data_IF_427739826101
#
_entry.id   IF_427739826101
#
_cell.length_a   1.000
_cell.length_b   1.000
_cell.length_c   1.000
_cell.angle_alpha   90.00
_cell.angle_beta   90.00
_cell.angle_gamma   90.00
#
_symmetry.space_group_name_H-M   'P 1'
#
loop_
_entity.id
_entity.type
_entity.pdbx_description
1 polymer ?
#
# COMPACT_ATOMS: atom_id res chain seq x y z
N UNK A 1 16.75 -12.78 -9.84
CA UNK A 1 16.29 -12.53 -8.06
C UNK A 1 15.11 -12.10 -8.00
N UNK A 2 14.48 -12.76 -6.82
CA UNK A 2 13.68 -12.04 -5.84
C UNK A 2 13.61 -10.83 -5.80
N UNK A 3 12.66 -10.01 -5.61
CA UNK A 3 12.65 -8.65 -5.64
C UNK A 3 11.82 -8.25 -4.05
N UNK A 4 12.20 -7.65 -3.55
CA UNK A 4 11.49 -7.06 -2.01
C UNK A 4 10.55 -5.88 -2.48
N UNK A 5 9.01 -6.29 -2.14
CA UNK A 5 7.91 -5.05 -2.74
C UNK A 5 7.30 -4.80 -1.58
N UNK A 6 7.45 -3.58 -0.53
CA UNK A 6 6.37 -2.88 0.08
C UNK A 6 5.52 -2.30 -0.36
N UNK A 7 4.12 -2.12 0.42
CA UNK A 7 3.08 -1.26 0.34
C UNK A 7 2.92 -0.46 1.40
N UNK A 8 2.00 1.05 1.33
CA UNK A 8 2.30 1.48 2.65
C UNK A 8 0.70 1.69 2.68
N UNK A 9 0.26 1.59 3.79
CA UNK A 9 -1.46 1.73 3.90
C UNK A 9 -1.76 3.00 5.51
N UNK A 10 -2.08 4.21 5.13
CA UNK A 10 -2.23 4.87 6.33
C UNK A 10 -3.02 3.98 7.35
N UNK A 11 -4.05 3.06 7.26
CA UNK A 11 -4.83 2.48 7.65
C UNK A 11 -4.84 0.82 7.60
N UNK A 12 -4.96 -0.05 8.31
CA UNK A 12 -5.47 -1.52 7.84
C UNK A 12 -6.60 -1.63 6.80
N UNK A 13 -6.25 -1.93 6.16
CA UNK A 13 -7.30 -2.29 4.36
C UNK A 13 -6.91 -1.56 3.20
N UNK A 14 -5.95 -0.36 3.57
CA UNK A 14 -5.48 0.53 2.33
C UNK A 14 -5.08 -0.07 1.45
N UNK A 15 -4.08 -0.60 2.07
CA UNK A 15 -2.99 -1.14 0.75
C UNK A 15 -3.22 -2.23 0.52
N UNK A 16 -3.74 -3.01 1.41
CA UNK A 16 -4.54 -4.33 1.30
C UNK A 16 -5.17 -4.09 -0.33
N UNK A 17 -6.41 -3.16 -0.02
CA UNK A 17 -7.26 -2.67 -1.11
C UNK A 17 -6.68 -2.32 -2.62
N UNK A 18 -6.36 -1.16 -2.26
CA UNK A 18 -5.24 -0.46 -3.47
C UNK A 18 -4.04 -1.39 -4.37
N UNK A 19 -3.12 -1.92 -3.55
CA UNK A 19 -1.90 -2.41 -3.96
C UNK A 19 -2.15 -4.29 -3.87
N UNK A 20 -3.52 -4.36 -3.09
CA UNK A 20 -2.97 -6.20 -2.95
C UNK A 20 -3.09 -7.12 -4.00
N UNK A 21 -3.92 -6.67 -4.91
CA UNK A 21 -4.11 -7.84 -6.17
C UNK A 21 -2.76 -7.61 -7.42
N UNK A 22 -1.84 -6.23 -7.11
CA UNK A 22 -0.68 -6.04 -7.66
C UNK A 22 0.19 -7.19 -6.62
N UNK A 23 0.19 -7.15 -5.04
CA UNK A 23 1.03 -7.79 -4.22
C UNK A 23 0.81 -9.44 -4.66
N UNK A 24 -0.51 -9.76 -4.23
CA UNK A 24 -1.01 -11.07 -4.69
C UNK A 24 -0.24 -12.02 -6.15
N UNK A 25 -0.24 -10.88 -7.17
CA UNK A 25 0.97 -11.44 -8.50
C UNK A 25 2.48 -11.27 -8.28
N UNK A 26 2.56 -10.47 -7.46
CA UNK A 26 4.07 -10.62 -6.87
C UNK A 26 4.60 -11.53 -6.23
N UNK A 27 3.87 -11.77 -5.28
CA UNK A 27 3.82 -12.93 -4.52
C UNK A 27 3.97 -14.21 -5.27
N UNK A 28 3.10 -14.37 -6.12
CA UNK A 28 2.84 -15.82 -7.09
C UNK A 28 3.80 -15.49 -8.23
N UNK A 29 4.92 -14.86 -8.27
CA UNK A 29 5.88 -14.93 -8.99
C UNK A 29 7.43 -15.08 -8.38
N UNK A 30 7.19 -15.51 -6.98
CA UNK A 30 8.48 -15.73 -5.81
C UNK A 30 9.10 -14.30 -5.51
N UNK A 31 8.13 -13.08 -5.58
CA UNK A 31 8.73 -11.79 -4.90
C UNK A 31 8.85 -12.08 -3.40
N UNK A 32 9.49 -11.14 -2.83
CA UNK A 32 8.71 -11.09 -1.50
C UNK A 32 7.93 -9.97 -0.80
N UNK A 33 6.78 -10.05 -0.34
CA UNK A 33 6.58 -8.79 -0.23
C UNK A 33 5.50 -8.60 1.17
N UNK A 34 5.43 -7.48 1.90
CA UNK A 34 5.06 -6.82 2.66
C UNK A 34 4.18 -5.40 2.66
N UNK A 35 3.57 -5.55 3.74
CA UNK A 35 2.67 -4.44 3.52
C UNK A 35 2.70 -4.10 4.43
N UNK A 36 2.71 -2.81 5.21
CA UNK A 36 3.01 -2.02 6.21
C UNK A 36 1.89 -1.15 6.21
N UNK A 37 1.04 -0.78 7.32
CA UNK A 37 -0.38 -0.45 8.21
C UNK A 37 0.42 0.65 8.82
N UNK A 38 0.43 2.20 8.68
CA UNK A 38 0.63 3.09 9.55
C UNK A 38 0.07 3.49 11.11
N UNK A 39 -1.04 2.63 10.61
CA UNK A 39 -2.08 2.67 12.16
C UNK A 39 -3.10 1.13 12.10
N UNK A 40 -3.49 0.85 12.98
CA UNK A 40 -4.55 -0.05 12.55
C UNK A 40 -6.18 0.00 12.32
N UNK A 41 -6.41 1.77 11.90
CA UNK A 41 -8.03 1.60 11.56
C UNK A 41 -8.88 1.42 12.79
N UNK A 42 -8.45 1.82 13.74
CA UNK A 42 -9.26 1.53 14.56
C UNK A 42 -10.40 2.39 15.17
N UNK A 43 -10.32 3.32 15.30
CA UNK A 43 -11.67 4.66 15.59
C UNK A 43 -12.44 4.25 14.18
N UNK A 44 -12.69 3.04 13.31
CA UNK A 44 -13.60 2.69 12.54
C UNK A 44 -14.67 1.71 13.40
N UNK A 45 -14.29 2.03 14.11
CA UNK A 45 -15.38 0.78 15.50
C UNK A 45 -16.37 0.35 15.37
N UNK A 46 -17.04 -0.61 15.06
CA UNK A 46 -17.81 -0.83 14.78
C UNK A 46 -19.13 -1.28 16.20
N UNK A 47 -20.55 -0.78 16.54
CA UNK A 47 -21.19 -0.64 17.63
C UNK A 47 -21.04 -2.05 18.30
N UNK A 48 -20.77 -1.89 19.67
CA UNK A 48 -20.93 -3.20 20.34
C UNK A 48 -19.46 -3.21 20.78
N UNK A 49 -18.05 -2.80 20.04
CA UNK A 49 -16.79 -2.96 19.94
C UNK A 49 -16.25 -2.08 20.55
N UNK A 50 -14.84 -2.47 21.44
CA UNK A 50 -14.25 -1.02 21.97
C UNK A 50 -13.08 -1.00 20.51
N UNK A 51 -12.10 0.29 20.46
CA UNK A 51 -11.29 0.56 19.96
C UNK A 51 -10.48 -0.61 20.19
N UNK A 52 -9.60 -0.84 21.20
CA UNK A 52 -8.94 -1.90 21.70
C UNK A 52 -9.07 -3.18 21.08
N UNK A 53 -9.81 -3.50 21.18
CA UNK A 53 -10.39 -4.89 20.43
C UNK A 53 -10.59 -5.00 19.29
N UNK A 54 -10.92 -4.00 18.70
CA UNK A 54 -11.12 -3.91 17.22
C UNK A 54 -9.79 -3.62 16.69
N UNK A 55 -8.76 -2.74 16.99
CA UNK A 55 -7.33 -2.81 16.66
C UNK A 55 -6.83 -4.00 16.80
N UNK A 56 -7.06 -4.76 17.67
CA UNK A 56 -6.36 -6.04 17.69
C UNK A 56 -6.73 -7.04 16.72
N UNK A 57 -8.45 -7.06 16.38
CA UNK A 57 -8.55 -7.88 15.85
C UNK A 57 -8.45 -7.09 13.98
N UNK A 58 -7.86 -6.21 13.92
CA UNK A 58 -7.31 -5.94 12.57
C UNK A 58 -6.38 -5.71 12.25
N UNK A 59 -5.56 -6.28 13.31
CA UNK A 59 -3.98 -6.15 13.14
C UNK A 59 -3.77 -7.40 12.69
N UNK A 60 -4.63 -8.76 13.54
CA UNK A 60 -4.62 -10.39 13.34
C UNK A 60 -5.14 -10.44 11.65
N UNK A 61 -6.39 -9.63 10.68
CA UNK A 61 -7.23 -9.92 9.75
C UNK A 61 -5.95 -9.18 8.98
N UNK A 62 -4.94 -8.11 9.17
CA UNK A 62 -3.85 -7.98 8.17
C UNK A 62 -3.43 -9.07 8.41
N UNK A 63 -2.23 -9.39 9.39
CA UNK A 63 -1.56 -10.82 8.78
C UNK A 63 -2.58 -11.67 8.33
N UNK A 64 -3.55 -12.04 8.50
CA UNK A 64 -4.61 -13.48 7.55
C UNK A 64 -4.57 -13.10 6.20
N UNK A 65 -5.03 -11.62 5.89
CA UNK A 65 -4.70 -11.17 4.39
C UNK A 65 -3.41 -11.51 3.94
N UNK A 66 -2.37 -11.01 4.62
CA UNK A 66 -1.04 -10.87 3.82
C UNK A 66 -0.49 -12.28 4.24
N UNK A 67 -1.06 -13.29 5.07
CA UNK A 67 -0.38 -14.90 4.69
C UNK A 67 -1.59 -15.37 3.37
N UNK A 68 -2.48 -14.97 3.33
CA UNK A 68 -3.44 -15.83 2.06
C UNK A 68 -2.97 -15.17 0.30
N UNK A 69 -2.23 -14.20 0.49
CA UNK A 69 -1.39 -13.46 -0.85
C UNK A 69 0.00 -14.17 -0.66
N UNK A 70 0.40 -14.56 0.38
CA UNK A 70 2.10 -15.62 0.51
C UNK A 70 2.86 -14.30 0.65
N UNK A 71 2.51 -13.13 1.59
CA UNK A 71 3.09 -11.81 1.91
C UNK A 71 3.33 -11.65 3.65
N UNK A 72 3.95 -10.84 4.28
CA UNK A 72 3.69 -10.08 5.29
C UNK A 72 3.12 -9.04 5.68
N UNK A 73 2.80 -8.56 7.15
CA UNK A 73 1.97 -7.70 7.38
C UNK A 73 2.96 -7.10 8.54
N UNK A 74 3.26 -5.96 8.62
CA UNK A 74 3.63 -5.04 9.92
C UNK A 74 2.25 -4.11 9.87
N UNK A 75 2.14 -4.35 11.16
CA UNK A 75 0.85 -3.01 11.34
C UNK A 75 1.62 -1.83 12.99
N UNK A 76 1.84 -0.60 12.03
CA UNK A 76 2.59 0.20 13.50
C UNK A 76 1.51 0.43 14.85
N UNK A 77 2.19 1.42 15.62
CA UNK A 77 1.43 1.52 16.65
C UNK A 77 1.12 3.41 17.83
N UNK A 78 0.75 3.25 15.86
CA UNK A 78 0.54 5.18 15.73
C UNK A 78 -1.26 5.00 15.57
N UNK A 79 -1.57 5.57 16.61
CA UNK A 79 -3.51 6.05 16.59
C UNK A 79 -4.00 6.59 15.12
N UNK A 80 -5.12 5.99 15.19
CA UNK A 80 -5.63 6.05 13.89
C UNK A 80 -6.32 7.71 14.02
N UNK A 81 -6.12 8.27 13.27
CA UNK A 81 -6.54 9.57 13.27
C UNK A 81 -5.88 10.66 13.18
N UNK A 82 -4.55 10.15 13.87
CA UNK A 82 -3.39 10.93 14.48
C UNK A 82 -2.04 11.06 13.47
N UNK A 83 -2.34 10.34 12.24
CA UNK A 83 -1.22 10.26 11.51
C UNK A 83 -0.15 11.95 10.98
N UNK A 84 0.81 12.28 11.22
CA UNK A 84 1.32 13.29 10.81
C UNK A 84 2.96 12.92 10.37
N UNK A 85 3.21 13.81 9.37
CA UNK A 85 4.40 13.25 8.84
C UNK A 85 5.90 13.87 9.86
N UNK A 86 6.20 13.45 10.35
CA UNK A 86 7.32 13.43 11.55
C UNK A 86 8.37 12.32 11.51
N UNK A 87 9.75 12.76 12.06
CA UNK A 87 10.84 12.43 11.70
C UNK A 87 10.69 10.84 12.48
N UNK A 88 10.47 10.37 13.74
CA UNK A 88 10.17 9.17 14.52
C UNK A 88 9.59 7.99 13.48
N UNK A 89 8.40 8.37 13.12
CA UNK A 89 7.85 7.43 12.06
C UNK A 89 8.39 7.10 10.80
N UNK A 90 9.09 8.26 10.01
CA UNK A 90 9.85 8.30 8.95
C UNK A 90 11.02 7.32 9.18
N UNK A 91 11.67 7.92 10.32
CA UNK A 91 12.90 6.65 10.57
C UNK A 91 12.78 5.24 10.86
N UNK A 92 11.51 4.73 11.55
CA UNK A 92 10.78 3.93 11.93
C UNK A 92 10.30 2.79 10.43
N UNK A 93 10.02 3.74 9.45
CA UNK A 93 9.58 3.35 8.34
C UNK A 93 10.72 2.99 7.59
N UNK A 94 12.00 4.04 7.63
CA UNK A 94 12.98 4.04 6.48
C UNK A 94 14.13 2.58 7.24
N UNK A 95 13.88 2.75 8.47
CA UNK A 95 14.60 1.24 9.17
C UNK A 95 14.02 -0.07 8.92
N UNK A 96 12.74 -0.45 8.64
CA UNK A 96 11.71 -1.13 7.95
C UNK A 96 12.25 -1.56 6.42
N UNK A 97 12.68 -0.68 5.90
CA UNK A 97 12.46 -0.63 4.61
C UNK A 97 14.18 -0.88 4.04
N UNK A 98 15.08 -0.49 5.27
CA UNK A 98 16.80 -1.33 5.08
C UNK A 98 16.81 -2.57 5.80
N UNK A 99 16.43 -2.68 6.79
CA UNK A 99 16.15 -4.07 7.12
C UNK A 99 15.38 -5.70 6.25
N UNK A 100 14.25 -4.91 5.38
CA UNK A 100 13.68 -6.03 4.22
C UNK A 100 14.48 -5.67 3.00
N UNK A 101 15.49 -4.97 2.82
CA UNK A 101 16.19 -4.49 1.60
C UNK A 101 15.18 -4.50 0.19
N UNK A 102 14.58 -3.54 1.12
CA UNK A 102 12.97 -3.14 -0.38
C UNK A 102 14.04 -2.21 -1.69
N UNK A 103 12.88 -3.43 -2.55
CA UNK A 103 13.57 -2.77 -3.80
C UNK A 103 12.34 -1.96 -4.67
N UNK A 104 11.27 -2.07 -4.20
CA UNK A 104 10.35 -1.03 -4.71
C UNK A 104 9.15 -0.62 -3.34
N UNK A 105 8.53 0.53 -3.59
CA UNK A 105 7.10 1.18 -2.39
C UNK A 105 6.27 1.10 -3.34
N UNK A 106 5.07 0.75 -2.99
CA UNK A 106 3.68 1.15 -3.27
C UNK A 106 3.07 2.09 -1.91
N UNK A 107 2.43 3.28 -2.22
CA UNK A 107 1.87 4.67 -1.38
C UNK A 107 0.82 4.79 -2.16
N UNK A 108 0.37 5.45 -1.11
CA UNK A 108 -1.31 6.66 -1.13
C UNK A 108 -0.65 7.63 -2.17
N UNK A 109 -1.58 8.09 -2.49
CA UNK A 109 -1.40 9.19 -3.56
C UNK A 109 -1.63 10.71 -2.53
N UNK A 110 -1.06 11.67 -3.16
CA UNK A 110 -0.58 12.78 -2.54
C UNK A 110 -2.08 13.79 -2.12
N UNK A 111 -2.96 13.78 -2.44
CA UNK A 111 -4.13 14.27 -2.57
C UNK A 111 -5.28 13.53 -2.32
N UNK A 112 -5.60 13.56 -1.00
CA UNK A 112 -7.06 13.11 -0.46
C UNK A 112 -7.51 13.55 0.89
N UNK A 113 -8.92 13.80 0.63
CA UNK A 113 -10.00 14.37 1.75
C UNK A 113 -9.58 13.71 3.32
N UNK A 114 -9.08 12.40 3.50
CA UNK A 114 -8.67 11.96 4.72
C UNK A 114 -7.41 12.27 4.83
N UNK A 115 -6.54 13.21 5.99
CA UNK A 115 -5.59 13.51 6.51
C UNK A 115 -4.74 12.70 6.33
N UNK A 116 -5.27 11.41 7.34
CA UNK A 116 -3.93 9.99 7.51
C UNK A 116 -3.35 9.58 5.81
N UNK A 117 -4.11 9.73 4.99
CA UNK A 117 -4.21 9.14 3.55
C UNK A 117 -2.84 10.63 3.41
N UNK A 118 -3.52 11.22 3.47
CA UNK A 118 -2.15 12.59 2.89
C UNK A 118 -0.81 12.60 3.81
N UNK A 119 -0.60 12.37 5.02
CA UNK A 119 0.07 12.22 5.90
C UNK A 119 0.99 10.72 5.69
N UNK A 120 0.32 9.56 5.18
CA UNK A 120 1.10 8.55 4.58
C UNK A 120 1.69 9.05 3.57
N UNK A 121 1.14 9.17 2.65
CA UNK A 121 2.08 9.93 1.52
C UNK A 121 3.02 10.71 1.66
N UNK A 122 3.33 11.65 2.70
CA UNK A 122 4.44 12.14 3.02
C UNK A 122 5.45 11.27 3.72
N UNK A 123 5.00 10.86 4.72
CA UNK A 123 5.72 9.77 5.61
C UNK A 123 6.33 9.26 4.38
N UNK A 124 5.82 8.40 3.67
CA UNK A 124 6.53 7.57 2.88
C UNK A 124 7.47 7.92 2.25
N UNK A 125 7.41 9.11 1.31
CA UNK A 125 8.35 9.65 0.45
C UNK A 125 10.03 10.29 1.52
N UNK A 126 9.19 10.35 2.48
CA UNK A 126 10.72 10.57 3.31
C UNK A 126 11.26 9.49 3.90
N UNK A 127 10.84 8.78 4.30
CA UNK A 127 10.93 7.20 4.29
C UNK A 127 12.08 6.61 3.74
N UNK A 128 11.50 7.00 2.08
CA UNK A 128 12.09 6.28 0.82
C UNK A 128 13.16 6.98 1.18
N UNK A 129 13.79 8.58 1.11
CA UNK A 129 14.68 9.45 1.25
C UNK A 129 15.61 8.56 2.05
N UNK A 130 15.20 8.82 3.25
CA UNK A 130 16.07 8.62 4.46
C UNK A 130 16.69 6.94 4.37
N UNK A 131 15.79 6.18 3.73
CA UNK A 131 16.05 4.49 3.69
C UNK A 131 17.47 4.71 2.54
N UNK A 132 17.70 5.48 1.52
CA UNK A 132 18.15 5.42 0.52
C UNK A 132 19.84 6.22 0.89
N UNK A 133 19.99 7.15 2.04
CA UNK A 133 21.18 7.94 2.43
C UNK A 133 21.77 6.98 2.92
N UNK A 134 23.37 6.87 2.38
CA UNK A 134 24.46 6.25 3.12
C UNK A 134 25.00 6.99 4.67
N UNK A 135 24.67 7.95 4.58
CA UNK A 135 25.50 9.06 5.42
C UNK A 135 24.16 9.31 6.34
N UNK A 136 22.95 9.05 6.32
CA UNK A 136 22.10 9.48 7.65
C UNK A 136 22.04 7.86 8.36
N UNK A 137 22.40 7.91 9.89
CA UNK A 137 22.60 7.54 11.19
C UNK A 137 21.50 6.68 11.21
N UNK A 138 20.97 5.70 10.79
CA UNK A 138 20.44 4.57 10.57
C UNK A 138 20.78 3.05 11.06
N UNK A 139 20.57 2.21 11.78
CA UNK A 139 21.13 0.63 12.29
C UNK A 139 21.31 0.25 10.60
N UNK A 140 21.72 -0.44 9.74
CA UNK A 140 21.81 -1.01 8.93
C UNK A 140 22.19 0.03 7.62
N UNK A 141 22.23 -1.39 6.28
CA UNK A 141 23.09 -0.11 5.33
C UNK A 141 21.89 0.25 4.53
N UNK A 142 21.88 1.09 3.75
CA UNK A 142 21.25 2.15 2.72
C UNK A 142 20.62 0.91 1.92
N UNK A 143 19.17 1.43 1.54
CA UNK A 143 18.49 0.45 0.63
C UNK A 143 18.12 1.48 -0.16
N UNK A 144 18.82 1.25 -1.27
CA UNK A 144 18.27 2.57 -2.64
C UNK A 144 17.18 1.85 -3.27
N UNK A 145 15.70 2.73 -2.87
CA UNK A 145 14.64 2.15 -3.31
C UNK A 145 14.87 2.73 -4.84
N UNK A 146 14.78 1.65 -5.73
CA UNK A 146 14.79 2.51 -7.49
C UNK A 146 13.30 2.54 -7.75
N UNK A 147 11.87 1.64 -7.67
CA UNK A 147 10.89 1.85 -8.18
C UNK A 147 10.12 2.31 -6.63
N UNK A 148 8.93 3.19 -7.04
CA UNK A 148 8.02 3.67 -5.83
C UNK A 148 7.24 4.72 -6.81
N UNK A 149 5.62 3.96 -6.84
CA UNK A 149 3.88 4.62 -7.14
C UNK A 149 3.40 4.85 -6.23
N UNK A 150 2.49 5.78 -6.79
CA UNK A 150 1.59 5.93 -6.08
C UNK A 150 0.26 5.24 -6.24
N UNK A 151 -0.14 4.25 -5.31
CA UNK A 151 -1.75 4.17 -5.21
C UNK A 151 -2.84 4.92 -5.14
N UNK A 152 -3.96 4.66 -6.16
CA UNK A 152 -5.03 5.78 -5.96
C UNK A 152 -5.73 5.52 -4.55
N UNK A 153 -5.68 6.79 -3.92
CA UNK A 153 -6.74 6.76 -2.73
C UNK A 153 -8.58 5.80 -3.04
N UNK A 154 -8.94 5.55 -1.78
CA UNK A 154 -10.76 4.76 -2.27
C UNK A 154 -11.51 5.61 -2.95
N UNK A 155 -12.07 6.68 -2.77
CA UNK A 155 -13.12 7.44 -2.66
C UNK A 155 -12.85 8.95 -3.56
N UNK A 156 -11.43 8.83 -3.64
CA UNK A 156 -11.05 10.73 -3.59
C UNK A 156 -9.62 10.24 -4.08
N UNK A 157 -9.11 10.92 -5.62
CA UNK A 157 -8.14 11.04 -6.03
C UNK A 157 -8.07 11.84 -7.11
N UNK A 158 -7.84 13.32 -6.47
CA UNK A 158 -8.16 14.36 -7.08
C UNK A 158 -6.79 14.51 -7.91
N UNK A 159 -7.07 14.98 -9.14
CA UNK A 159 -5.81 14.45 -9.90
C UNK A 159 -4.48 13.52 -10.19
N UNK A 160 -4.83 12.41 -9.85
CA UNK A 160 -4.38 10.92 -9.89
C UNK A 160 -4.63 10.80 -11.34
N UNK A 161 -3.29 10.84 -11.91
CA UNK A 161 -2.97 10.20 -13.60
C UNK A 161 -2.66 8.85 -13.32
N UNK A 162 -3.41 7.80 -14.14
CA UNK A 162 -2.69 6.17 -14.06
C UNK A 162 -1.77 6.50 -15.22
N UNK A 163 -0.69 5.62 -14.61
CA UNK A 163 0.36 6.52 -15.67
C UNK A 163 1.44 4.35 -15.85
N UNK A 164 1.19 3.79 -14.43
CA UNK A 164 1.70 2.32 -14.38
C UNK A 164 0.47 1.33 -14.98
N UNK A 165 0.19 0.32 -15.40
CA UNK A 165 -0.86 -0.55 -15.52
C UNK A 165 -0.14 -2.32 -15.55
N UNK A 166 -1.35 -2.60 -14.58
CA UNK A 166 -0.87 -4.29 -14.21
C UNK A 166 -1.91 -4.87 -14.76
N UNK A 167 -1.58 -6.24 -15.08
CA UNK A 167 -2.78 -6.94 -15.64
C UNK A 167 -2.08 -8.06 -14.47
N UNK A 168 -3.30 -8.08 -13.38
CA UNK A 168 -3.61 -8.51 -11.97
C UNK A 168 -4.73 -9.95 -12.36
N UNK A 169 -5.57 -10.23 -13.71
CA UNK A 169 -6.13 -11.31 -13.88
C UNK A 169 -5.69 -12.30 -13.13
N UNK A 170 -4.56 -12.89 -12.65
CA UNK A 170 -4.70 -14.44 -12.79
C UNK A 170 -4.50 -14.34 -10.69
N UNK A 171 -4.18 -13.07 -10.57
CA UNK A 171 -4.37 -12.88 -9.13
C UNK A 171 -5.31 -12.20 -8.39
N UNK A 172 -6.06 -11.98 -9.22
CA UNK A 172 -7.57 -11.53 -9.04
C UNK A 172 -8.39 -12.27 -7.87
N UNK A 173 -8.38 -13.71 -8.04
CA UNK A 173 -9.27 -14.44 -7.71
C UNK A 173 -8.76 -14.95 -5.85
N UNK A 174 -7.32 -14.70 -6.08
CA UNK A 174 -6.29 -14.76 -4.92
C UNK A 174 -6.31 -13.68 -4.28
N UNK A 175 -6.71 -12.39 -4.41
CA UNK A 175 -7.06 -11.48 -3.83
C UNK A 175 -8.53 -10.99 -3.62
N UNK A 176 -8.92 -11.80 -4.05
CA UNK A 176 -10.60 -11.55 -3.97
C UNK A 176 -11.16 -12.54 -2.45
N UNK A 177 -10.50 -13.32 -2.45
CA UNK A 177 -10.84 -14.46 -0.94
C UNK A 177 -10.27 -13.77 -0.17
N UNK A 178 -8.23 -13.38 -0.08
CA UNK A 178 -7.78 -12.85 1.36
C UNK A 178 -8.59 -11.54 1.69
N UNK A 179 -9.03 -10.57 0.52
CA UNK A 179 -9.72 -9.50 1.00
C UNK A 179 -10.69 -9.46 2.13
N UNK A 180 -11.40 -10.73 1.85
CA UNK A 180 -12.41 -11.18 3.10
C UNK A 180 -12.02 -11.12 4.17
N UNK A 181 -10.96 -11.67 4.46
CA UNK A 181 -10.71 -11.55 6.10
C UNK A 181 -10.23 -9.91 7.17
N UNK A 182 -10.63 -8.75 6.06
CA UNK A 182 -10.97 -7.36 6.49
C UNK A 182 -12.44 -7.31 6.74
N UNK A 183 -12.25 -6.71 8.36
CA UNK A 183 -13.58 -6.72 8.46
C UNK A 183 -14.54 -5.20 7.36
N UNK A 184 -13.83 -4.41 7.35
CA UNK A 184 -14.60 -3.04 6.21
C UNK A 184 -14.83 -3.69 4.76
N UNK A 185 -14.26 -5.00 4.64
CA UNK A 185 -14.56 -5.11 3.28
C UNK A 185 -15.85 -5.58 2.45
N UNK A 186 -16.39 -6.59 3.59
CA UNK A 186 -17.54 -7.32 3.67
C UNK A 186 -18.94 -6.63 4.65
N UNK A 187 -18.25 -5.69 6.10
CA UNK A 187 -19.48 -5.08 6.67
C UNK A 187 -19.06 -3.88 6.51
N UNK A 188 -18.61 -2.78 6.00
CA UNK A 188 -18.78 -1.11 5.68
C UNK A 188 -20.27 -0.87 5.37
N UNK A 189 -21.10 0.30 5.65
CA UNK A 189 -21.76 0.49 5.80
C UNK A 189 -21.96 1.81 4.91
N UNK A 190 -20.76 2.33 4.87
CA UNK A 190 -20.34 3.65 4.61
C UNK A 190 -20.11 3.89 2.75
N UNK A 191 -19.42 2.45 2.70
CA UNK A 191 -18.71 2.35 1.40
C UNK A 191 -18.79 0.53 0.89
N UNK A 192 -18.92 0.75 -0.26
CA UNK A 192 -19.14 -0.93 -1.01
C UNK A 192 -17.63 -1.29 -1.28
N UNK A 193 -16.11 -1.11 -0.24
CA UNK A 193 -15.05 -1.56 -1.03
C UNK A 193 -14.61 -2.78 -1.78
N UNK A 194 -15.34 -3.54 -1.39
CA UNK A 194 -15.22 -4.83 -2.26
C UNK A 194 -15.69 -4.98 -3.62
N UNK A 195 -17.07 -4.92 -3.60
CA UNK A 195 -17.42 -4.15 -5.20
C UNK A 195 -16.77 -3.17 -5.69
N UNK A 196 -16.46 -2.11 -5.19
CA UNK A 196 -15.77 -0.75 -6.02
C UNK A 196 -14.44 -1.46 -6.77
N UNK A 197 -13.61 -2.03 -5.69
CA UNK A 197 -12.58 -3.06 -6.19
C UNK A 197 -12.34 -3.54 -7.14
N UNK A 198 -13.62 -4.17 -7.31
CA UNK A 198 -13.68 -5.82 -8.39
C UNK A 198 -14.39 -5.03 -9.48
N UNK A 199 -15.44 -4.17 -9.69
CA UNK A 199 -15.39 -3.45 -10.93
C UNK A 199 -14.56 -2.75 -11.26
N UNK A 200 -13.73 -1.79 -10.43
CA UNK A 200 -12.78 -0.95 -10.98
C UNK A 200 -11.53 -1.79 -11.92
N UNK A 201 -11.39 -3.16 -10.69
CA UNK A 201 -10.34 -3.86 -11.92
C UNK A 201 -10.59 -4.69 -13.08
N UNK A 202 -12.29 -4.55 -13.23
CA UNK A 202 -12.67 -4.67 -14.65
C UNK A 202 -12.24 -3.88 -15.83
N UNK A 203 -13.23 -2.68 -15.01
CA UNK A 203 -13.15 -1.51 -16.04
C UNK A 203 -11.29 -1.34 -16.45
N UNK A 204 -10.98 -1.42 -15.65
CA UNK A 204 -9.33 -0.60 -15.78
C UNK A 204 -8.60 -2.23 -16.80
N UNK A 205 -8.98 -3.27 -16.61
CA UNK A 205 -8.81 -4.41 -17.67
C UNK A 205 -9.19 -4.04 -18.76
N UNK A 206 -10.12 -3.64 -19.02
CA UNK A 206 -11.43 -3.75 -20.56
C UNK A 206 -10.57 -2.19 -21.09
N UNK A 207 -9.85 -1.33 -20.71
CA UNK A 207 -8.88 -0.48 -21.09
C UNK A 207 -7.43 -0.86 -21.67
N UNK A 208 -6.99 -2.04 -21.23
CA UNK A 208 -6.15 -2.14 -21.18
C UNK A 208 -5.67 -4.04 -22.47
N UNK A 209 -7.31 -4.22 -22.36
CA UNK A 209 -7.23 -5.63 -23.28
C UNK A 209 -7.01 -7.28 -22.43
N UNK A 210 -7.09 -6.71 -21.44
CA UNK A 210 -7.09 -7.67 -19.53
C UNK A 210 -8.38 -7.73 -19.08
N UNK A 211 -8.30 -8.89 -18.43
CA UNK A 211 -9.94 -8.99 -17.43
C UNK A 211 -9.74 -8.30 -16.08
N UNK A 212 -9.14 -8.08 -15.59
CA UNK A 212 -8.65 -7.68 -14.56
C UNK A 212 -7.05 -6.93 -14.45
N UNK A 213 -7.29 -5.62 -14.27
CA UNK A 213 -6.22 -5.06 -14.02
C UNK A 213 -6.16 -3.30 -12.55
N UNK A 214 -4.62 -3.79 -12.32
CA UNK A 214 -4.29 -1.93 -11.43
C UNK A 214 -3.78 -1.07 -11.88
N UNK A 215 -3.80 0.33 -11.44
CA UNK A 215 -3.12 1.19 -12.32
C UNK A 215 -2.75 1.81 -10.61
N UNK A 216 -1.26 2.55 -11.26
CA UNK A 216 -0.11 3.32 -10.36
C UNK A 216 -0.29 4.52 -11.10
N UNK A 217 -0.23 5.95 -10.49
CA UNK A 217 0.52 6.63 -10.64
C UNK A 217 1.92 6.91 -10.42
N UNK A 218 2.72 7.64 -11.49
CA UNK A 218 4.00 8.17 -11.01
C UNK A 218 3.90 9.17 -9.92
N UNK A 219 5.15 8.26 -9.08
CA UNK A 219 5.62 9.36 -7.85
C UNK A 219 5.97 10.87 -8.02
N UNK A 220 5.16 11.79 -7.81
CA UNK A 220 5.63 13.36 -7.71
C UNK A 220 6.96 13.51 -7.89
N UNK A 221 8.27 13.00 -6.70
CA UNK A 221 9.22 13.13 -6.63
C UNK A 221 10.24 12.67 -7.75
N UNK A 222 9.56 11.98 -8.73
CA UNK A 222 10.46 11.34 -9.68
C UNK A 222 10.69 11.90 -11.27
N UNK A 223 11.64 12.85 -11.01
CA UNK A 223 11.52 13.37 -12.38
C UNK A 223 11.47 12.11 -14.08
N UNK A 224 9.98 12.40 -14.64
CA UNK A 224 10.39 11.39 -15.69
C UNK A 224 10.88 12.09 -16.98
N UNK A 225 12.36 11.07 -17.13
CA UNK A 225 13.32 11.35 -18.34
C UNK A 225 13.46 10.26 -19.04
N UNK A 226 12.84 10.53 -20.57
CA UNK A 226 13.19 9.35 -22.21
C UNK A 226 14.44 10.02 -22.10
N UNK A 227 15.65 8.99 -21.92
CA UNK A 227 17.17 9.03 -22.68
C UNK A 227 16.48 8.61 -23.86
N UNK A 228 16.67 9.41 -25.28
CA UNK A 228 16.71 8.80 -26.41
C UNK A 228 18.36 8.79 -27.10
N UNK A 229 18.74 7.21 -27.44
CA UNK A 229 19.93 7.60 -28.32
C UNK A 229 20.21 8.09 -29.34
N UNK A 230 18.63 7.90 -29.88
CA UNK A 230 18.32 7.99 -31.42
C UNK A 230 16.46 8.71 -31.86
N UNK A 231 16.81 9.10 -32.64
CA UNK A 231 14.90 9.33 -33.01
C UNK A 231 14.73 8.24 -33.94
#
# INVERSE_FOLDING_TARGET
MSKTIMAVGAHTGDAQLTSGMLLAKQAMRGDKVIIVDLTAGERGTPAGWTQKDFREYNVECAGKFAQKIGGQSIVLDTPDGELYAGKDIEIQLATLMREHHVDAVLYHWKNSLHKDHEAAHRITENAIFYASLSTFDLPLPPAPIKKFMCAENWEDAPDFVPYYWFDVTEAFPVWKEAIKELWLAEHSTSFKYLRYYEAMSIARGARVGVDHATCFAASPIVEKRLILDTL
#
